data_IF_124188797187
#
_entry.id   IF_124188797187
#
_cell.length_a   1.000
_cell.length_b   1.000
_cell.length_c   1.000
_cell.angle_alpha   90.00
_cell.angle_beta   90.00
_cell.angle_gamma   90.00
#
_symmetry.space_group_name_H-M   'P 1'
#
loop_
_entity.id
_entity.type
_entity.pdbx_description
1 polymer ?
#
# COMPACT_ATOMS: atom_id res chain seq x y z
N UNK A 1 33.41 -4.70 -17.74
CA UNK A 1 32.56 -6.18 -16.43
C UNK A 1 31.33 -4.87 -16.27
N UNK A 2 30.56 -4.69 -16.79
CA UNK A 2 29.36 -4.29 -15.90
C UNK A 2 28.64 -5.45 -14.79
N UNK A 3 28.61 -5.10 -13.67
CA UNK A 3 27.99 -5.91 -12.44
C UNK A 3 26.62 -5.96 -12.49
N UNK A 4 25.83 -6.56 -13.25
CA UNK A 4 24.34 -6.54 -13.37
C UNK A 4 23.59 -7.16 -12.52
N UNK A 5 24.00 -7.85 -11.04
CA UNK A 5 23.52 -8.06 -9.70
C UNK A 5 22.80 -6.72 -9.19
N UNK A 6 23.50 -5.49 -8.81
CA UNK A 6 23.11 -4.89 -8.01
C UNK A 6 21.73 -3.54 -8.75
N UNK A 7 21.38 -4.06 -9.68
CA UNK A 7 20.52 -2.59 -10.35
C UNK A 7 19.57 -3.16 -11.35
N UNK A 8 18.35 -3.89 -11.10
CA UNK A 8 17.65 -4.31 -12.03
C UNK A 8 16.43 -3.49 -12.78
N UNK A 9 16.67 -3.14 -13.82
CA UNK A 9 15.77 -2.13 -14.08
C UNK A 9 14.11 -2.18 -14.43
N UNK A 10 13.49 -3.43 -14.12
CA UNK A 10 12.07 -3.80 -13.75
C UNK A 10 11.64 -4.06 -12.48
N UNK A 11 11.36 -3.34 -12.17
CA UNK A 11 9.73 -3.42 -11.64
C UNK A 11 8.84 -2.69 -11.71
N UNK A 12 8.49 -2.65 -13.21
CA UNK A 12 7.59 -2.09 -13.40
C UNK A 12 6.72 -3.98 -14.42
N UNK A 13 5.86 -4.40 -13.63
CA UNK A 13 4.49 -3.82 -13.56
C UNK A 13 3.31 -4.68 -12.69
N UNK A 14 3.39 -4.76 -11.52
CA UNK A 14 3.00 -5.61 -11.37
C UNK A 14 3.12 -5.70 -9.26
N UNK A 15 3.12 -4.89 -8.55
CA UNK A 15 3.10 -4.87 -7.14
C UNK A 15 1.66 -5.25 -6.66
N UNK A 16 0.68 -5.45 -7.12
CA UNK A 16 -0.40 -6.02 -6.69
C UNK A 16 -0.31 -7.38 -6.82
N UNK A 17 0.36 -8.26 -7.49
CA UNK A 17 0.52 -9.61 -6.87
C UNK A 17 1.59 -10.05 -6.44
N UNK A 18 2.41 -9.21 -6.48
CA UNK A 18 3.81 -8.93 -5.19
C UNK A 18 3.36 -8.75 -3.67
N UNK A 19 2.37 -7.88 -3.46
CA UNK A 19 1.68 -7.28 -2.03
C UNK A 19 0.58 -8.52 -1.81
N UNK A 20 0.22 -9.08 -2.82
CA UNK A 20 -0.83 -10.45 -2.39
C UNK A 20 -0.10 -11.02 -1.79
N UNK A 21 1.48 -11.59 -2.70
CA UNK A 21 2.16 -12.90 -2.04
C UNK A 21 2.42 -12.36 -0.55
N UNK A 22 2.94 -11.19 -0.23
CA UNK A 22 3.50 -10.81 0.97
C UNK A 22 2.28 -10.78 1.97
N UNK A 23 0.86 -10.73 1.78
CA UNK A 23 0.36 -10.28 2.86
C UNK A 23 -0.36 -12.02 2.93
N UNK A 24 -0.08 -12.96 2.19
CA UNK A 24 -0.76 -14.34 2.20
C UNK A 24 0.19 -14.62 3.29
N UNK A 25 1.45 -14.42 2.89
CA UNK A 25 2.85 -15.07 3.35
C UNK A 25 2.51 -14.50 5.34
N UNK A 26 1.90 -13.56 5.49
CA UNK A 26 2.09 -12.68 6.63
C UNK A 26 0.90 -13.06 7.35
N UNK A 27 0.42 -12.83 8.90
CA UNK A 27 -0.18 -12.49 9.94
C UNK A 27 -1.19 -11.08 9.29
N UNK A 28 -2.31 -10.88 9.57
CA UNK A 28 -3.04 -9.60 9.27
C UNK A 28 -1.89 -8.69 10.47
N UNK A 29 -1.71 -8.59 11.28
CA UNK A 29 -1.19 -8.03 12.17
C UNK A 29 0.41 -7.72 11.76
N UNK A 30 1.27 -8.47 10.96
CA UNK A 30 2.24 -8.55 10.41
C UNK A 30 2.29 -7.62 8.94
N UNK A 31 1.40 -8.15 8.66
CA UNK A 31 1.19 -7.30 7.13
C UNK A 31 0.48 -5.62 6.95
N UNK A 32 0.06 -5.81 8.30
CA UNK A 32 -0.02 -4.06 8.74
C UNK A 32 1.28 -3.49 8.96
N UNK A 33 1.92 -4.00 9.92
CA UNK A 33 3.20 -3.87 10.24
C UNK A 33 4.42 -3.36 9.01
N UNK A 34 3.99 -4.51 7.96
CA UNK A 34 4.87 -4.29 7.10
C UNK A 34 4.14 -2.43 5.59
N UNK A 35 2.77 -2.75 5.85
CA UNK A 35 2.26 -1.27 5.01
C UNK A 35 2.47 -0.30 6.22
N UNK A 36 2.63 -0.36 7.68
CA UNK A 36 2.68 0.95 8.18
C UNK A 36 4.21 1.46 7.87
N UNK A 37 5.52 0.36 8.11
CA UNK A 37 6.67 0.34 7.95
C UNK A 37 7.24 1.53 6.45
N UNK A 38 6.48 0.76 5.50
CA UNK A 38 6.30 1.73 4.08
C UNK A 38 6.05 3.11 4.16
N UNK A 39 4.89 3.43 4.83
CA UNK A 39 4.10 4.89 4.91
C UNK A 39 5.79 5.74 5.32
N UNK A 40 5.70 5.05 6.70
CA UNK A 40 7.27 5.58 7.45
C UNK A 40 8.04 5.86 6.32
N UNK A 41 8.45 4.77 5.76
CA UNK A 41 9.49 4.94 5.01
C UNK A 41 9.78 5.56 3.90
N UNK A 42 8.41 6.14 3.28
CA UNK A 42 8.07 6.82 1.99
C UNK A 42 8.22 8.41 2.67
N UNK A 43 7.32 8.62 3.78
CA UNK A 43 7.54 10.00 4.75
C UNK A 43 8.74 10.55 4.89
N UNK A 44 9.66 9.71 5.52
CA UNK A 44 10.72 10.15 5.40
C UNK A 44 11.67 10.80 4.28
N UNK A 45 11.53 9.74 3.53
CA UNK A 45 12.58 10.10 1.80
C UNK A 45 11.86 10.95 1.14
N UNK A 46 10.74 11.12 1.36
CA UNK A 46 9.69 12.39 0.16
C UNK A 46 11.11 13.72 -0.06
N UNK A 47 11.08 14.03 1.58
CA UNK A 47 11.94 15.52 1.65
C UNK A 47 13.47 15.55 0.67
N UNK A 48 13.82 14.61 0.57
CA UNK A 48 15.55 14.44 -0.01
C UNK A 48 15.58 13.77 -1.52
N UNK A 49 14.42 12.58 -1.70
CA UNK A 49 14.84 11.76 -2.92
C UNK A 49 14.06 12.40 -4.04
N UNK A 50 13.03 11.54 -3.85
CA UNK A 50 11.85 11.63 -4.70
C UNK A 50 10.07 12.64 -5.11
N UNK A 51 10.41 13.10 -3.55
CA UNK A 51 9.39 14.42 -3.40
C UNK A 51 7.72 14.03 -3.69
N UNK A 52 6.78 14.29 -4.53
CA UNK A 52 5.78 13.64 -4.81
C UNK A 52 5.34 12.43 -5.24
N UNK A 53 6.57 11.42 -5.79
CA UNK A 53 6.54 10.28 -5.93
C UNK A 53 6.38 9.31 -4.49
N UNK A 54 6.88 9.87 -3.96
CA UNK A 54 7.08 8.95 -2.32
C UNK A 54 6.11 9.36 -1.40
N UNK A 55 5.59 10.76 -1.69
CA UNK A 55 4.44 11.03 -0.93
C UNK A 55 2.96 10.09 -1.82
N UNK A 56 3.13 10.01 -2.97
CA UNK A 56 1.91 9.19 -4.06
C UNK A 56 2.34 7.84 -3.47
N UNK A 57 3.40 6.88 -2.82
CA UNK A 57 3.69 5.74 -2.62
C UNK A 57 3.20 5.46 -0.96
N UNK A 58 3.45 6.51 0.03
CA UNK A 58 3.21 6.49 1.20
C UNK A 58 1.33 6.56 1.00
N UNK A 59 0.83 7.52 0.19
CA UNK A 59 -0.68 7.09 0.10
C UNK A 59 -1.45 5.94 0.04
N UNK A 60 -0.70 4.99 -1.22
CA UNK A 60 -0.76 3.94 -1.20
C UNK A 60 -0.89 2.42 -0.48
N UNK A 61 0.01 3.26 0.01
CA UNK A 61 0.38 2.24 1.38
C UNK A 61 -0.52 2.38 2.55
N UNK A 62 -0.88 3.67 2.63
CA UNK A 62 -1.90 4.41 3.83
C UNK A 62 -3.11 3.59 3.71
N UNK A 63 -3.51 3.55 2.62
CA UNK A 63 -4.80 3.02 1.56
C UNK A 63 -5.53 1.86 2.52
N UNK A 64 -4.50 0.88 1.48
CA UNK A 64 -4.08 -0.35 1.86
C UNK A 64 -4.23 -0.68 3.54
N UNK A 65 -3.81 0.18 4.09
CA UNK A 65 -3.65 -0.63 6.06
C UNK A 65 -4.75 0.07 6.88
N UNK A 66 -5.46 1.51 5.85
CA UNK A 66 -7.34 0.81 5.98
C UNK A 66 -7.90 0.51 5.87
N UNK A 67 -7.67 -0.47 4.42
CA UNK A 67 -8.75 -1.49 3.78
C UNK A 67 -8.02 -2.78 5.11
N UNK A 68 -7.25 -3.14 5.20
CA UNK A 68 -6.94 -4.39 6.14
C UNK A 68 -7.41 -3.80 7.94
N UNK A 69 -7.59 -3.03 8.32
CA UNK A 69 -8.53 -2.23 9.29
C UNK A 69 -10.12 -2.47 9.33
N UNK A 70 -10.27 -1.80 8.14
CA UNK A 70 -11.75 -2.15 8.05
C UNK A 70 -12.38 -3.94 7.88
N UNK A 71 -11.50 -4.18 7.33
CA UNK A 71 -11.43 -6.29 6.85
C UNK A 71 -11.52 -6.80 7.94
N UNK A 72 -10.63 -6.41 9.17
CA UNK A 72 -10.09 -7.04 10.42
C UNK A 72 -11.68 -6.93 11.27
N UNK A 73 -12.14 -5.98 11.01
CA UNK A 73 -13.87 -5.67 11.94
C UNK A 73 -15.17 -6.22 10.87
N UNK A 74 -15.42 -6.53 10.12
CA UNK A 74 -16.37 -6.93 8.93
C UNK A 74 -16.07 -8.83 8.99
N UNK A 75 -16.17 -9.27 10.03
CA UNK A 75 -16.48 -10.62 9.78
C UNK A 75 -17.98 -10.51 10.76
N UNK A 76 -18.42 -9.76 10.27
CA UNK A 76 -20.09 -9.15 10.59
C UNK A 76 -20.63 -8.11 10.18
N UNK A 77 -20.70 -8.49 8.56
CA UNK A 77 -21.53 -7.71 7.59
C UNK A 77 -21.67 -8.01 6.34
N UNK A 78 -21.95 -8.39 5.74
CA UNK A 78 -22.27 -8.21 3.81
C UNK A 78 -23.39 -7.33 4.16
N UNK A 79 -22.98 -5.76 3.36
CA UNK A 79 -23.77 -5.42 2.97
C UNK A 79 -23.61 -4.09 1.79
N UNK A 80 -23.83 -4.84 0.61
CA UNK A 80 -24.32 -4.13 -0.56
C UNK A 80 -25.14 -2.61 -0.76
N UNK A 81 -24.25 -1.50 -0.22
CA UNK A 81 -25.25 -0.02 -0.78
C UNK A 81 -24.72 0.71 -1.86
N UNK A 82 -25.57 0.43 -2.67
CA UNK A 82 -25.38 1.39 -4.46
C UNK A 82 -25.73 2.47 -4.02
N UNK A 83 -25.26 3.93 -4.60
CA UNK A 83 -25.95 5.16 -4.76
C UNK A 83 -26.16 5.99 -3.34
N UNK A 84 -25.49 7.18 -3.65
CA UNK A 84 -26.30 8.46 -4.38
C UNK A 84 -25.61 9.48 -3.57
N UNK A 85 -25.07 10.40 -5.01
CA UNK A 85 -25.74 11.87 -4.96
C UNK A 85 -24.62 13.04 -3.47
N UNK A 86 -23.91 13.73 -3.78
CA UNK A 86 -23.07 14.55 -2.81
C UNK A 86 -24.14 16.03 -3.76
N UNK A 87 -24.52 16.60 -2.78
CA UNK A 87 -25.05 18.09 -3.34
C UNK A 87 -23.54 19.08 -3.34
N UNK A 88 -23.69 19.61 -3.97
CA UNK A 88 -22.43 21.20 -3.88
C UNK A 88 -23.20 22.48 -3.31
N UNK A 89 -22.49 22.43 -2.42
CA UNK A 89 -22.07 24.04 -1.79
C UNK A 89 -20.90 24.52 -2.26
#
# INVERSE_FOLDING_TARGET
>A
MMDNVNQPPHYNTGEIECIQAIQASMTTRQFQGYLKGNVIKYMWRYEYKNQQEDLAKAQWYLRRLMETYENGETNGSSNKTNDESIPSD
#
